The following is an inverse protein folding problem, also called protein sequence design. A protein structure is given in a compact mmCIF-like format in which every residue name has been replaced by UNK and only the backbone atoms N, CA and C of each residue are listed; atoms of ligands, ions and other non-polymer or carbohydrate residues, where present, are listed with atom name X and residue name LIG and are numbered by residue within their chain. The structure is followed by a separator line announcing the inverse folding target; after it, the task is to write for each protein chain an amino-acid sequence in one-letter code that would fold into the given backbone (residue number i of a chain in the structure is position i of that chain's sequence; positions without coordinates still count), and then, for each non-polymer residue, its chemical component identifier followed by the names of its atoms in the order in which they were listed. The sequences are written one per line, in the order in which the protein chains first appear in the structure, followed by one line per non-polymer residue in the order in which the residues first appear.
data_IF_825379620948
#
_entry.id   IF_825379620948
#
_cell.length_a   1.000
_cell.length_b   1.000
_cell.length_c   1.000
_cell.angle_alpha   90.00
_cell.angle_beta   90.00
_cell.angle_gamma   90.00
#
_symmetry.space_group_name_H-M   'P 1'
#
loop_
_entity.id
_entity.type
_entity.pdbx_description
1 polymer ?
#
# COMPACT_ATOMS: atom_id res chain seq x y z
N UNK A 1 -0.70 -11.29 23.80
CA UNK A 1 -1.41 -11.97 22.42
C UNK A 1 -2.66 -12.46 22.88
N UNK A 2 -3.39 -12.48 22.52
CA UNK A 2 -4.39 -13.08 22.99
C UNK A 2 -4.79 -14.83 22.68
N UNK A 3 -4.95 -15.24 23.94
CA UNK A 3 -4.56 -17.26 23.66
C UNK A 3 -5.50 -17.70 23.06
N UNK A 4 -6.61 -17.31 22.84
CA UNK A 4 -7.70 -18.21 21.87
C UNK A 4 -8.22 -17.49 21.02
N UNK A 5 -8.07 -16.55 21.09
CA UNK A 5 -8.77 -15.60 19.52
C UNK A 5 -8.20 -14.67 19.04
N UNK A 6 -7.92 -14.47 17.69
CA UNK A 6 -7.43 -13.20 16.88
C UNK A 6 -8.04 -11.97 17.91
N UNK A 7 -7.64 -10.67 17.99
CA UNK A 7 -8.43 -9.38 18.12
C UNK A 7 -9.37 -9.11 17.39
N UNK A 8 -10.66 -8.65 17.50
CA UNK A 8 -11.73 -8.56 17.18
C UNK A 8 -11.12 -7.02 16.03
N UNK A 9 -11.27 -7.54 14.28
CA UNK A 9 -11.04 -6.21 13.57
C UNK A 9 -12.46 -4.87 13.90
N UNK A 10 -11.44 -3.54 14.00
CA UNK A 10 -12.31 -2.84 14.07
C UNK A 10 -13.22 -2.80 12.55
N UNK A 11 -13.89 -2.55 12.09
CA UNK A 11 -15.02 -2.03 10.74
C UNK A 11 -14.26 -0.73 10.33
N UNK A 12 -14.21 -0.51 9.24
CA UNK A 12 -13.67 0.79 8.46
C UNK A 12 -14.51 1.66 7.91
N UNK A 13 -15.31 2.22 8.39
CA UNK A 13 -16.37 2.67 7.59
C UNK A 13 -15.99 3.94 6.55
N UNK A 14 -16.42 3.66 5.31
CA UNK A 14 -16.41 4.40 3.93
C UNK A 14 -16.06 6.02 4.12
N UNK A 15 -15.10 6.67 3.60
CA UNK A 15 -14.96 8.05 3.82
C UNK A 15 -16.54 8.75 3.24
N UNK A 16 -16.61 9.81 4.27
CA UNK A 16 -17.88 10.75 3.83
C UNK A 16 -17.95 11.24 2.07
N UNK A 17 -16.84 11.86 1.65
CA UNK A 17 -17.13 12.39 0.30
C UNK A 17 -17.37 11.36 -0.68
N UNK A 18 -16.04 10.42 -0.33
CA UNK A 18 -16.10 9.45 -1.98
C UNK A 18 -16.75 8.43 -1.60
N UNK A 19 -17.52 8.03 -0.38
CA UNK A 19 -18.16 6.76 0.19
C UNK A 19 -17.25 5.61 -0.09
N UNK A 20 -15.91 6.39 -0.38
CA UNK A 20 -14.78 4.84 -0.69
C UNK A 20 -14.55 4.35 0.77
N UNK A 21 -14.32 2.89 1.20
CA UNK A 21 -13.45 2.50 2.30
C UNK A 21 -11.76 2.59 1.92
N UNK A 22 -11.34 2.27 0.59
CA UNK A 22 -10.21 2.33 0.34
C UNK A 22 -9.47 3.80 0.58
N UNK A 23 -10.24 5.63 0.09
CA UNK A 23 -10.01 6.52 0.54
C UNK A 23 -9.94 6.82 2.18
N UNK A 24 -10.94 5.80 2.77
CA UNK A 24 -10.32 6.41 4.34
C UNK A 24 -9.20 5.08 4.76
N UNK A 25 -8.60 4.15 4.16
CA UNK A 25 -7.58 3.61 4.55
C UNK A 25 -6.58 4.39 4.00
N UNK A 26 -6.56 5.35 2.91
CA UNK A 26 -5.28 6.00 2.89
C UNK A 26 -5.19 7.21 4.05
N UNK A 27 -5.89 7.75 4.09
CA UNK A 27 -6.48 9.00 5.05
C UNK A 27 -5.40 8.19 6.27
N UNK A 28 -6.46 6.89 6.81
CA UNK A 28 -5.63 6.60 7.99
C UNK A 28 -4.50 6.08 8.13
N UNK A 29 -3.96 5.89 7.22
CA UNK A 29 -2.40 5.73 6.77
C UNK A 29 -1.33 6.97 6.97
N UNK A 30 -2.51 7.62 6.29
CA UNK A 30 -1.49 8.97 5.97
C UNK A 30 -1.45 10.22 7.36
N UNK A 31 -1.87 9.79 8.19
CA UNK A 31 -2.26 10.27 9.38
C UNK A 31 -1.23 10.47 10.10
N UNK A 32 -0.98 11.78 10.51
CA UNK A 32 0.21 11.59 12.27
C UNK A 32 -0.43 12.35 13.42
N UNK A 33 -0.13 12.23 14.18
CA UNK A 33 -0.53 12.66 15.43
C UNK A 33 -2.03 12.93 15.53
N UNK A 34 -2.79 12.10 15.55
CA UNK A 34 -4.50 12.08 15.73
C UNK A 34 -4.57 13.22 14.50
N UNK A 35 -4.14 14.36 13.48
CA UNK A 35 -4.52 14.74 12.80
C UNK A 35 -5.29 14.37 11.71
N UNK A 36 -6.58 13.89 11.79
CA UNK A 36 -7.37 13.64 10.76
C UNK A 36 -8.33 14.39 9.66
N UNK A 37 -8.12 15.35 10.45
CA UNK A 37 -9.03 16.39 9.03
C UNK A 37 -7.59 17.02 8.07
N UNK A 38 -6.54 17.06 8.54
CA UNK A 38 -5.47 17.24 8.24
C UNK A 38 -4.96 16.25 6.76
N UNK A 39 -5.47 15.09 7.51
CA UNK A 39 -4.75 14.07 6.61
C UNK A 39 -5.93 13.64 5.60
N UNK A 40 -7.55 13.76 5.67
CA UNK A 40 -8.43 14.42 4.50
C UNK A 40 -8.54 14.59 3.69
N UNK A 41 -7.87 16.37 4.34
CA UNK A 41 -7.54 17.37 2.83
C UNK A 41 -6.68 17.13 1.93
N UNK A 42 -5.16 16.77 2.60
CA UNK A 42 -4.13 16.45 1.52
C UNK A 42 -4.62 14.73 0.70
N UNK A 43 -5.72 14.19 1.10
CA UNK A 43 -5.98 13.70 0.17
C UNK A 43 -7.17 13.52 -0.32
N UNK A 44 -7.81 14.58 -0.57
CA UNK A 44 -8.87 14.88 -1.06
C UNK A 44 -7.92 16.06 -2.10
N UNK A 45 -7.31 16.85 -1.54
CA UNK A 45 -6.84 17.35 -2.62
C UNK A 45 -5.55 16.96 -3.53
N UNK A 46 -5.26 15.79 -3.14
CA UNK A 46 -4.31 14.64 -4.19
C UNK A 46 -5.20 13.64 -4.71
N UNK A 47 -6.38 13.42 -4.38
CA UNK A 47 -7.39 13.02 -5.10
C UNK A 47 -8.17 13.65 -6.55
N UNK A 48 -7.94 15.10 -6.18
CA UNK A 48 -8.72 16.31 -7.16
C UNK A 48 -7.27 16.55 -8.51
N UNK A 49 -6.33 16.24 -7.93
CA UNK A 49 -4.73 16.77 -8.94
C UNK A 49 -4.99 15.09 -9.95
N UNK A 50 -4.70 14.40 -9.25
CA UNK A 50 -4.71 13.05 -10.06
C UNK A 50 -6.03 12.73 -10.84
N UNK A 51 -7.55 13.04 -10.72
CA UNK A 51 -8.23 13.11 -11.41
C UNK A 51 -8.23 14.43 -12.54
N UNK A 52 -7.64 15.55 -12.17
CA UNK A 52 -7.41 16.54 -13.48
C UNK A 52 -6.63 15.86 -14.07
N UNK A 53 -5.28 15.11 -13.74
CA UNK A 53 -4.30 14.86 -14.96
C UNK A 53 -4.85 13.34 -15.34
N UNK A 54 -5.65 12.74 -15.08
CA UNK A 54 -6.33 11.14 -15.47
C UNK A 54 -7.17 11.51 -16.41
N UNK A 55 -8.16 12.58 -16.07
CA UNK A 55 -9.78 12.38 -16.59
C UNK A 55 -10.44 11.55 -16.50
N UNK A 56 -10.34 10.97 -15.38
CA UNK A 56 -10.92 9.73 -14.80
C UNK A 56 -11.53 9.69 -13.23
N UNK A 57 -12.37 9.48 -12.93
CA UNK A 57 -13.19 9.68 -11.40
C UNK A 57 -11.90 9.51 -10.33
N UNK A 58 -11.84 10.14 -9.55
CA UNK A 58 -10.72 10.16 -8.40
C UNK A 58 -10.55 8.69 -7.65
N UNK A 59 -11.96 8.02 -7.68
CA UNK A 59 -11.65 6.67 -6.99
C UNK A 59 -11.32 5.55 -7.94
N UNK A 60 -12.04 5.86 -8.84
CA UNK A 60 -11.09 4.71 -10.00
C UNK A 60 -9.82 4.59 -10.22
N UNK A 61 -9.26 5.78 -10.32
CA UNK A 61 -7.89 6.50 -10.65
C UNK A 61 -7.24 5.85 -9.57
N UNK A 62 -7.52 5.97 -7.98
CA UNK A 62 -7.07 5.73 -6.72
C UNK A 62 -7.01 3.68 -6.87
N UNK A 63 -8.04 3.00 -7.21
CA UNK A 63 -7.92 1.77 -7.13
C UNK A 63 -7.06 0.94 -8.00
N UNK A 64 -7.52 1.53 -9.67
CA UNK A 64 -6.04 1.39 -10.35
C UNK A 64 -4.85 1.28 -10.06
N UNK A 65 -4.04 2.59 -9.47
CA UNK A 65 -2.79 2.76 -9.16
C UNK A 65 -2.58 1.44 -7.67
N UNK A 66 -3.54 1.61 -6.64
CA UNK A 66 -3.60 0.82 -5.69
C UNK A 66 -3.25 -0.55 -6.47
N UNK A 67 -4.18 -1.26 -7.74
CA UNK A 67 -3.91 -2.46 -7.96
C UNK A 67 -2.60 -2.59 -8.41
N UNK A 68 -1.91 -1.51 -9.17
CA UNK A 68 -0.52 -1.57 -9.97
C UNK A 68 0.10 -2.11 -8.40
N UNK A 69 0.47 -1.48 -7.50
CA UNK A 69 0.94 -1.20 -6.34
C UNK A 69 0.84 -2.46 -4.98
N UNK A 70 0.09 -3.75 -5.28
CA UNK A 70 -0.98 -4.75 -4.88
C UNK A 70 0.17 -5.80 -5.53
N UNK A 71 1.41 -6.62 -4.11
CA UNK A 71 1.81 -7.30 -4.35
C UNK A 71 0.73 -8.97 -4.09
N UNK A 72 1.54 -10.06 -4.72
CA UNK A 72 0.77 -11.28 -5.03
C UNK A 72 1.83 -11.69 -3.85
N UNK A 73 3.47 -11.94 -3.74
CA UNK A 73 4.02 -12.71 -3.10
C UNK A 73 4.76 -11.43 -2.35
N UNK A 74 5.35 -12.31 -0.99
CA UNK A 74 6.14 -11.80 -0.31
C UNK A 74 6.81 -13.02 0.12
N UNK A 75 8.55 -12.62 0.98
CA UNK A 75 9.47 -13.06 1.71
C UNK A 75 9.32 -12.93 2.59
N UNK A 76 9.33 -14.44 3.64
CA UNK A 76 9.14 -14.60 5.15
C UNK A 76 10.25 -15.24 5.64
N UNK A 77 11.19 -14.83 6.26
CA UNK A 77 12.19 -15.43 6.96
C UNK A 77 11.67 -16.57 8.15
N UNK A 78 12.59 -17.90 7.63
CA UNK A 78 12.10 -19.23 8.31
C UNK A 78 13.28 -19.87 9.05
N UNK A 79 13.29 -20.25 10.06
CA UNK A 79 14.60 -20.76 10.96
C UNK A 79 14.30 -22.43 10.66
N UNK A 80 15.18 -22.82 10.47
CA UNK A 80 15.27 -24.40 9.83
C UNK A 80 16.63 -24.95 9.83
N UNK A 81 16.72 -25.98 11.15
CA UNK A 81 18.18 -27.00 11.20
C UNK A 81 19.28 -25.35 11.92
N UNK A 82 18.50 -24.43 12.27
CA UNK A 82 19.74 -23.55 12.66
C UNK A 82 19.61 -22.40 11.52
N UNK A 83 19.60 -22.52 10.22
CA UNK A 83 19.78 -21.54 8.84
C UNK A 83 18.43 -21.05 9.32
N UNK A 84 18.70 -19.60 8.53
CA UNK A 84 17.12 -18.61 8.44
C UNK A 84 17.25 -18.90 6.63
N UNK A 85 16.04 -19.12 6.39
CA UNK A 85 16.00 -18.73 4.96
C UNK A 85 14.93 -18.35 4.65
N UNK A 86 14.99 -17.47 3.16
CA UNK A 86 13.72 -16.58 2.98
C UNK A 86 13.17 -17.36 2.18
N UNK A 87 11.45 -17.26 2.34
CA UNK A 87 10.57 -18.48 2.11
C UNK A 87 9.61 -17.54 1.34
N UNK A 88 9.18 -17.22 -0.26
CA UNK A 88 8.62 -17.04 -0.73
C UNK A 88 6.76 -17.92 -0.11
N UNK A 89 6.20 -16.49 0.06
CA UNK A 89 4.70 -16.74 0.55
C UNK A 89 3.39 -16.12 -0.11
N UNK A 90 2.82 -16.37 -0.87
CA UNK A 90 1.15 -15.70 -1.04
C UNK A 90 0.85 -14.80 -0.31
N UNK A 91 0.34 -13.58 -0.30
CA UNK A 91 0.04 -12.46 0.56
C UNK A 91 -1.39 -12.61 0.53
N UNK A 92 -1.98 -12.48 1.79
CA UNK A 92 -3.84 -12.90 1.62
C UNK A 92 -4.27 -11.44 1.27
N UNK A 93 -5.30 -11.15 -0.01
CA UNK A 93 -5.81 -9.85 -0.90
C UNK A 93 -5.76 -8.64 0.65
N UNK A 94 -6.06 -8.94 1.61
CA UNK A 94 -6.52 -8.01 2.87
C UNK A 94 -5.30 -7.63 2.95
N UNK A 95 -4.11 -8.41 3.41
CA UNK A 95 -2.49 -7.78 3.54
C UNK A 95 -1.79 -6.95 2.28
N UNK A 96 -2.21 -7.53 1.33
CA UNK A 96 -1.28 -7.03 -0.15
C UNK A 96 -2.15 -5.69 0.49
N UNK A 97 -3.12 -5.60 0.08
CA UNK A 97 -3.92 -4.14 -0.33
C UNK A 97 -3.53 -3.20 1.26
N UNK A 98 -3.31 -3.80 2.19
CA UNK A 98 -2.18 -2.95 3.34
C UNK A 98 -1.09 -2.22 3.02
N UNK A 99 -0.14 -3.26 2.17
CA UNK A 99 1.25 -3.58 2.19
C UNK A 99 1.24 -2.11 0.68
N UNK A 100 0.35 -2.17 -0.01
CA UNK A 100 0.18 -1.07 -0.67
C UNK A 100 0.06 0.13 -0.57
N UNK A 101 -1.28 0.28 0.06
CA UNK A 101 -1.45 1.58 0.58
C UNK A 101 -0.12 2.20 2.07
N UNK A 102 0.36 1.13 2.58
CA UNK A 102 1.97 1.43 3.27
C UNK A 102 2.80 2.32 2.62
N UNK A 103 3.38 1.13 1.65
CA UNK A 103 4.32 2.01 0.21
C UNK A 103 3.95 3.23 -0.42
N UNK A 104 2.84 3.07 -0.96
CA UNK A 104 2.38 4.50 -1.11
C UNK A 104 2.78 5.40 -0.53
N UNK A 105 2.16 5.41 1.13
CA UNK A 105 2.24 6.90 2.11
C UNK A 105 4.06 7.09 2.13
N UNK A 106 4.67 6.09 2.62
CA UNK A 106 5.84 5.73 2.82
C UNK A 106 6.88 6.68 1.56
N UNK A 107 6.53 5.97 0.44
CA UNK A 107 7.79 6.44 -0.63
C UNK A 107 6.99 7.89 -1.13
N UNK A 108 5.53 8.36 -0.63
CA UNK A 108 4.77 9.82 -1.23
C UNK A 108 5.87 10.90 -0.44
N UNK A 109 5.62 9.91 1.18
CA UNK A 109 6.66 11.00 2.33
C UNK A 109 8.26 11.13 1.51
N UNK A 110 8.95 10.55 0.94
CA UNK A 110 10.12 10.92 0.61
C UNK A 110 10.69 11.91 -0.41
N UNK A 111 9.10 11.72 -1.49
CA UNK A 111 9.43 12.50 -2.28
C UNK A 111 9.85 14.32 -2.23
N UNK A 112 10.13 15.16 -3.15
CA UNK A 112 10.82 16.11 -2.74
C UNK A 112 9.74 17.41 -3.05
N UNK A 113 8.68 17.07 -3.80
CA UNK A 113 7.57 18.25 -3.99
C UNK A 113 6.85 18.93 -2.86
N UNK A 114 6.88 20.11 -2.85
CA UNK A 114 6.39 20.88 -1.97
C UNK A 114 5.30 20.46 -0.95
N UNK A 115 4.15 20.15 -1.19
CA UNK A 115 3.33 19.93 -0.42
C UNK A 115 3.00 18.69 -0.56
N UNK A 116 2.56 17.44 0.30
CA UNK A 116 2.02 16.24 0.82
C UNK A 116 0.91 15.84 -0.04
N UNK A 117 0.22 16.66 -1.12
CA UNK A 117 -0.67 16.66 -1.78
C UNK A 117 -0.51 15.84 -3.38
N UNK A 118 0.43 17.04 -3.60
CA UNK A 118 1.38 17.03 -4.53
C UNK A 118 2.38 15.52 -4.86
N UNK A 119 2.90 15.59 -3.59
CA UNK A 119 4.04 14.25 -3.38
C UNK A 119 2.77 12.99 -3.90
N UNK A 120 1.74 12.78 -3.11
CA UNK A 120 0.74 11.57 -3.01
C UNK A 120 0.20 11.51 -4.10
N UNK A 121 -0.06 12.62 -5.13
CA UNK A 121 -0.59 12.63 -6.62
C UNK A 121 0.23 12.03 -7.58
N UNK A 122 1.67 12.73 -7.44
CA UNK A 122 2.53 12.08 -8.61
C UNK A 122 3.02 10.73 -7.91
N UNK A 123 2.85 10.49 -6.48
CA UNK A 123 3.42 8.72 -6.64
C UNK A 123 2.33 7.85 -7.27
N UNK A 124 1.15 8.36 -6.93
CA UNK A 124 -0.37 7.69 -7.39
C UNK A 124 -0.26 7.11 -9.02
N UNK A 125 0.14 8.63 -10.07
CA UNK A 125 0.77 8.76 -11.16
C UNK A 125 2.13 7.79 -11.51
N UNK A 126 3.05 7.76 -11.03
CA UNK A 126 3.72 7.18 -11.58
C UNK A 126 3.57 5.68 -10.95
N UNK A 127 2.55 5.17 -10.09
CA UNK A 127 2.27 3.91 -10.11
C UNK A 127 1.77 3.49 -10.86
N UNK A 128 0.88 3.73 -11.86
CA UNK A 128 -0.16 3.95 -13.19
C UNK A 128 0.78 3.69 -14.21
N UNK A 129 1.91 4.69 -13.98
CA UNK A 129 3.02 4.14 -15.55
C UNK A 129 4.13 2.93 -15.24
N UNK A 130 3.47 2.59 -13.83
CA UNK A 130 4.39 1.40 -13.54
C UNK A 130 5.57 1.78 -13.17
N UNK A 131 5.88 2.94 -12.45
CA UNK A 131 7.26 3.85 -12.07
C UNK A 131 6.89 4.08 -10.59
N UNK A 132 7.93 4.86 -9.75
CA UNK A 132 8.05 5.72 -8.97
C UNK A 132 9.13 4.44 -7.59
N UNK A 133 8.67 5.32 -6.42
CA UNK A 133 9.32 4.71 -5.41
C UNK A 133 8.57 3.47 -4.75
N UNK A 134 7.15 3.44 -5.17
CA UNK A 134 6.40 2.72 -4.15
C UNK A 134 6.58 0.70 -5.36
N UNK A 135 6.52 1.26 -6.27
CA UNK A 135 6.29 0.10 -7.64
C UNK A 135 7.34 -0.41 -7.68
N UNK A 136 8.44 0.33 -7.38
CA UNK A 136 9.85 -0.27 -7.60
C UNK A 136 10.06 -1.20 -6.74
N UNK A 137 9.25 -0.94 -5.21
CA UNK A 137 9.56 -1.82 -3.98
C UNK A 137 8.64 -2.92 -4.56
N UNK A 138 7.09 -2.72 -4.77
CA UNK A 138 6.61 -4.02 -4.87
C UNK A 138 7.15 -5.17 -5.81
N UNK A 139 8.20 -4.30 -7.17
CA UNK A 139 8.87 -5.36 -8.02
C UNK A 139 10.33 -6.08 -7.07
N UNK A 140 10.90 -5.54 -6.83
CA UNK A 140 12.17 -5.54 -5.39
C UNK A 140 11.57 -6.96 -5.31
N UNK A 141 10.59 -6.42 -4.13
CA UNK A 141 9.71 -7.75 -3.35
C UNK A 141 9.52 -8.90 -4.40
N UNK A 142 9.28 -9.17 -5.09
CA UNK A 142 8.91 -9.79 -6.63
C UNK A 142 9.89 -10.64 -7.12
N UNK A 143 11.19 -9.19 -7.13
CA UNK A 143 12.44 -10.63 -7.66
C UNK A 143 12.98 -11.16 -6.43
N UNK A 144 12.79 -10.31 -4.94
CA UNK A 144 13.21 -11.32 -3.74
C UNK A 144 12.48 -12.64 -3.70
N UNK A 145 11.17 -12.56 -4.07
CA UNK A 145 10.61 -14.05 -4.10
C UNK A 145 10.73 -15.10 -5.39
N UNK A 146 11.31 -14.24 -6.48
CA UNK A 146 11.32 -15.36 -7.34
C UNK A 146 13.10 -15.94 -7.24
N UNK A 147 13.95 -15.38 -6.71
CA UNK A 147 15.16 -15.54 -6.46
C UNK A 147 15.07 -16.84 -5.49
N UNK A 148 14.18 -16.53 -4.51
CA UNK A 148 13.87 -17.71 -3.49
C UNK A 148 13.20 -19.00 -3.47
N UNK A 149 12.47 -18.84 -5.04
CA UNK A 149 11.51 -19.69 -5.53
C UNK A 149 11.92 -21.42 -5.17
N UNK A 150 13.24 -21.49 -4.79
CA UNK A 150 13.76 -22.99 -4.46
C UNK A 150 13.81 -23.79 -3.38
N UNK A 151 13.31 -22.26 -2.16
CA UNK A 151 12.91 -22.54 -1.09
C UNK A 151 10.99 -22.57 -0.40
N UNK A 152 10.41 -22.04 -1.85
CA UNK A 152 9.21 -22.52 -1.23
C UNK A 152 8.64 -23.66 -1.05
N UNK A 153 9.23 -24.85 -1.01
CA UNK A 153 8.77 -26.18 0.25
C UNK A 153 8.87 -25.90 1.25
N UNK A 154 9.66 -25.05 1.83
CA UNK A 154 9.67 -24.58 3.20
C UNK A 154 8.70 -23.78 3.43
N UNK A 155 7.54 -23.70 3.18
CA UNK A 155 6.52 -22.76 3.51
C UNK A 155 5.68 -23.63 4.77
N UNK A 156 5.19 -23.47 5.48
CA UNK A 156 4.01 -23.50 6.27
C UNK A 156 2.20 -23.61 6.64
#
# INVERSE_FOLDING_TARGET
MPRRAAATQRPIEPDPVHRSKLVQQVINRLMLDGKKSTAERIVYDALAILSERTGKDPVEALEASIKALTPVLEVRSRRVGGATYQVPVEVPARRARTLAVRWLVEFARNRREKSMAQRLANELLDAQSQQGGAFKRRDDIFRMAQANKAFAHYRW
#
